data_IF_116526990715
#
_entry.id   IF_116526990715
#
_cell.length_a   1.000
_cell.length_b   1.000
_cell.length_c   1.000
_cell.angle_alpha   90.00
_cell.angle_beta   90.00
_cell.angle_gamma   90.00
#
_symmetry.space_group_name_H-M   'P 1'
#
loop_
_entity.id
_entity.type
_entity.pdbx_description
1 polymer ?
#
# COMPACT_ATOMS: atom_id res chain seq x y z
N UNK A 1 4.27 -25.80 25.52
CA UNK A 1 4.58 -24.42 25.03
C UNK A 1 5.39 -23.85 23.97
N UNK A 2 4.53 -23.54 22.67
CA UNK A 2 5.15 -23.25 21.56
C UNK A 2 6.45 -21.87 22.15
N UNK A 3 7.65 -21.87 21.60
CA UNK A 3 8.81 -20.90 22.20
C UNK A 3 8.49 -19.91 21.23
N UNK A 4 9.01 -18.72 21.31
CA UNK A 4 8.68 -17.58 20.98
C UNK A 4 9.33 -17.77 18.90
N UNK A 5 10.73 -19.01 18.68
CA UNK A 5 10.88 -18.85 17.31
C UNK A 5 9.76 -19.58 16.85
N UNK A 6 9.34 -20.45 17.23
CA UNK A 6 7.60 -21.41 16.93
C UNK A 6 6.86 -20.58 16.14
N UNK A 7 6.75 -19.40 17.04
CA UNK A 7 6.06 -18.53 16.57
C UNK A 7 6.39 -17.41 14.90
N UNK A 8 7.71 -17.26 15.06
CA UNK A 8 8.27 -16.84 13.87
C UNK A 8 7.91 -17.19 12.71
N UNK A 9 8.29 -18.57 12.60
CA UNK A 9 8.15 -19.71 11.46
C UNK A 9 6.52 -19.92 11.16
N UNK A 10 5.77 -19.44 11.91
CA UNK A 10 4.55 -19.92 11.80
C UNK A 10 3.44 -18.47 11.23
N UNK A 11 4.40 -17.23 10.94
CA UNK A 11 3.62 -16.24 10.71
C UNK A 11 2.82 -15.97 9.24
N UNK A 12 3.58 -16.91 8.31
CA UNK A 12 2.95 -16.47 7.24
C UNK A 12 1.87 -17.15 7.10
N UNK A 13 1.63 -18.68 7.84
CA UNK A 13 0.36 -19.49 7.69
C UNK A 13 -1.03 -18.52 8.32
N UNK A 14 -0.35 -17.94 9.36
CA UNK A 14 -0.96 -16.94 10.32
C UNK A 14 -1.59 -16.06 9.80
N UNK A 15 -0.81 -14.87 8.60
CA UNK A 15 -1.05 -14.21 7.85
C UNK A 15 -2.11 -14.65 6.44
N UNK A 16 -1.40 -15.71 5.64
CA UNK A 16 -2.68 -16.21 4.67
C UNK A 16 -3.77 -16.61 5.07
N UNK A 17 -3.94 -17.55 6.46
CA UNK A 17 -5.43 -17.54 7.31
C UNK A 17 -5.85 -16.77 7.09
N UNK A 18 -5.73 -15.48 7.71
CA UNK A 18 -6.63 -14.15 8.10
C UNK A 18 -7.37 -13.55 6.67
N UNK A 19 -6.29 -13.59 5.38
CA UNK A 19 -6.48 -13.47 4.24
C UNK A 19 -7.77 -13.55 3.36
N UNK A 20 -7.32 -15.00 3.72
CA UNK A 20 -8.53 -15.59 3.09
C UNK A 20 -9.83 -15.87 4.23
N UNK A 21 -9.80 -15.64 5.84
CA UNK A 21 -10.83 -15.48 6.32
C UNK A 21 -11.25 -14.16 5.98
N UNK A 22 -10.42 -13.06 5.44
CA UNK A 22 -11.22 -11.85 4.76
C UNK A 22 -11.70 -11.40 3.54
N UNK A 23 -11.05 -12.79 2.71
CA UNK A 23 -11.81 -12.60 1.36
C UNK A 23 -13.16 -12.86 1.01
N UNK A 24 -13.49 -11.63 0.07
CA UNK A 24 -14.45 -11.25 -0.18
C UNK A 24 -15.14 -12.32 -1.88
N UNK A 25 -14.61 -12.79 -1.73
CA UNK A 25 -14.33 -13.90 -3.37
C UNK A 25 -15.78 -14.47 -3.36
N UNK A 26 -16.60 -15.37 -2.25
CA UNK A 26 -17.33 -15.92 -2.13
C UNK A 26 -18.77 -15.59 -2.20
N UNK A 27 -18.50 -14.10 -1.41
CA UNK A 27 -19.98 -13.30 -1.25
C UNK A 27 -19.64 -12.34 -2.54
N UNK A 28 -19.05 -12.18 -3.40
CA UNK A 28 -19.08 -11.33 -4.75
C UNK A 28 -19.15 -12.45 -5.82
N UNK A 29 -19.35 -13.65 -5.61
CA UNK A 29 -19.38 -14.60 -6.63
C UNK A 29 -17.61 -14.64 -7.78
N UNK A 30 -16.74 -14.62 -7.44
CA UNK A 30 -15.61 -14.30 -7.71
C UNK A 30 -14.97 -15.85 -7.56
N UNK A 31 -15.36 -16.58 -8.72
CA UNK A 31 -14.68 -17.77 -8.66
C UNK A 31 -13.58 -18.40 -9.71
N UNK A 32 -13.27 -17.33 -10.42
CA UNK A 32 -12.37 -17.56 -11.90
C UNK A 32 -12.21 -15.98 -12.67
N UNK A 33 -10.88 -16.33 -13.58
CA UNK A 33 -10.25 -15.15 -14.02
C UNK A 33 -11.65 -13.72 -14.75
N UNK A 34 -12.89 -14.51 -15.25
CA UNK A 34 -13.39 -14.07 -15.77
C UNK A 34 -14.89 -13.22 -15.07
N UNK A 35 -14.62 -13.95 -13.67
CA UNK A 35 -15.50 -12.60 -12.65
C UNK A 35 -14.32 -11.77 -12.02
N UNK A 36 -13.04 -11.88 -11.84
CA UNK A 36 -12.24 -11.34 -11.55
C UNK A 36 -12.37 -9.57 -12.42
N UNK A 37 -12.22 -9.44 -13.52
CA UNK A 37 -12.29 -9.55 -14.84
C UNK A 37 -13.31 -8.24 -14.35
N UNK A 38 -14.40 -8.54 -14.58
CA UNK A 38 -15.88 -7.99 -14.73
C UNK A 38 -16.23 -7.34 -13.68
N UNK A 39 -15.72 -7.84 -12.63
CA UNK A 39 -15.81 -7.20 -11.10
C UNK A 39 -14.73 -5.88 -11.54
N UNK A 40 -13.51 -6.04 -11.60
CA UNK A 40 -12.95 -4.38 -11.62
C UNK A 40 -13.58 -3.64 -12.61
N UNK A 41 -13.54 -4.45 -13.69
CA UNK A 41 -14.48 -3.12 -14.60
C UNK A 41 -15.79 -2.72 -13.87
N UNK A 42 -16.22 -3.41 -13.36
CA UNK A 42 -17.52 -2.61 -12.24
C UNK A 42 -16.78 -1.92 -11.22
N UNK A 43 -15.80 -1.67 -11.01
CA UNK A 43 -15.55 -0.96 -9.48
C UNK A 43 -14.54 0.25 -10.24
N UNK A 44 -14.13 0.49 -11.83
CA UNK A 44 -13.52 1.44 -12.47
C UNK A 44 -14.96 2.37 -12.51
N UNK A 45 -16.30 1.73 -13.00
CA UNK A 45 -16.96 2.68 -13.54
C UNK A 45 -17.74 3.26 -11.85
N UNK A 46 -17.85 3.04 -10.96
CA UNK A 46 -18.50 3.12 -9.60
C UNK A 46 -17.88 2.51 -8.48
N UNK A 47 -17.03 2.16 -8.48
CA UNK A 47 -16.63 1.73 -6.64
C UNK A 47 -17.36 1.67 -5.69
N UNK A 48 -17.04 2.95 -5.20
CA UNK A 48 -17.87 3.43 -3.89
C UNK A 48 -19.47 2.62 -3.89
N UNK A 49 -20.43 2.87 -4.61
CA UNK A 49 -21.70 2.25 -4.33
C UNK A 49 -21.08 0.57 -4.51
N UNK A 50 -20.59 0.24 -5.10
CA UNK A 50 -20.66 -1.72 -5.03
C UNK A 50 -20.04 -1.64 -3.71
N UNK A 51 -18.74 -1.25 -3.46
CA UNK A 51 -18.06 -1.81 -1.60
C UNK A 51 -18.96 -1.12 -0.56
N UNK A 52 -19.75 0.35 -0.94
CA UNK A 52 -20.03 1.17 0.57
C UNK A 52 -21.26 2.24 0.09
N UNK A 53 -21.96 2.32 0.94
CA UNK A 53 -22.96 3.53 0.82
C UNK A 53 -22.17 4.73 1.01
N UNK A 54 -20.66 5.15 0.76
CA UNK A 54 -20.07 6.29 0.95
C UNK A 54 -19.07 6.83 -0.23
N UNK A 55 -18.72 8.19 -0.48
CA UNK A 55 -18.39 8.60 -1.47
C UNK A 55 -17.13 8.59 -1.96
N UNK A 56 -16.59 8.35 -0.26
CA UNK A 56 -14.73 8.54 -0.87
C UNK A 56 -13.98 7.54 -1.50
N UNK A 57 -13.29 7.91 -2.09
CA UNK A 57 -12.56 7.16 -3.49
C UNK A 57 -12.03 5.96 -2.54
N UNK A 58 -12.20 4.97 -3.31
CA UNK A 58 -11.07 3.66 -3.27
C UNK A 58 -9.83 3.44 -3.94
N UNK A 59 -9.05 2.67 -3.07
CA UNK A 59 -7.68 2.72 -3.64
C UNK A 59 -7.25 1.06 -3.54
N UNK A 60 -6.68 0.57 -4.39
CA UNK A 60 -6.40 -0.69 -5.04
C UNK A 60 -4.73 -0.99 -4.98
N UNK A 61 -4.35 -1.90 -3.51
CA UNK A 61 -3.26 -2.75 -3.75
C UNK A 61 -2.97 -3.95 -4.19
N UNK A 62 -2.00 -4.36 -4.68
CA UNK A 62 -1.99 -5.40 -5.42
C UNK A 62 -0.75 -6.11 -4.25
N UNK A 63 -0.60 -7.77 -4.21
CA UNK A 63 0.39 -8.12 -3.29
C UNK A 63 0.33 -9.75 -3.95
N UNK A 64 1.86 -9.59 -4.30
CA UNK A 64 2.17 -11.03 -5.02
C UNK A 64 1.77 -12.46 -4.54
N UNK A 65 2.08 -12.57 -2.71
CA UNK A 65 1.95 -13.13 -1.91
C UNK A 65 1.26 -13.06 -0.59
N UNK A 66 -0.04 -14.04 -0.89
CA UNK A 66 -0.98 -14.12 -0.06
C UNK A 66 -0.44 -14.60 1.62
N UNK A 67 1.06 -15.08 1.93
CA UNK A 67 1.51 -15.20 2.93
C UNK A 67 1.95 -13.84 3.85
N UNK A 68 2.23 -12.51 2.71
CA UNK A 68 2.86 -11.60 3.60
C UNK A 68 1.69 -10.49 4.08
N UNK A 69 2.59 -9.57 5.23
CA UNK A 69 1.78 -8.87 5.73
C UNK A 69 1.61 -7.51 4.84
N UNK A 70 0.45 -6.66 5.39
CA UNK A 70 0.13 -5.45 4.95
C UNK A 70 1.24 -4.29 5.54
N UNK A 71 2.09 -4.73 5.27
CA UNK A 71 3.11 -3.57 5.71
C UNK A 71 3.80 -2.37 5.08
N UNK A 72 4.39 -1.32 5.88
CA UNK A 72 5.83 -0.74 5.35
C UNK A 72 6.83 -1.04 5.40
N UNK A 73 7.99 -0.53 3.59
CA UNK A 73 9.46 -1.26 4.11
C UNK A 73 10.20 -0.80 5.25
N UNK A 74 10.00 0.54 5.74
CA UNK A 74 10.06 0.95 6.94
C UNK A 74 9.88 0.50 8.14
N UNK A 75 9.02 -0.40 8.26
CA UNK A 75 8.34 -1.15 9.41
C UNK A 75 9.13 -2.74 9.23
N UNK A 76 9.35 -2.86 7.99
CA UNK A 76 9.70 -4.03 7.92
C UNK A 76 11.31 -4.31 8.28
N UNK A 77 12.34 -3.00 7.61
CA UNK A 77 13.65 -2.96 8.50
C UNK A 77 13.63 -2.85 10.06
N UNK A 78 12.90 -1.55 10.09
CA UNK A 78 12.93 -1.76 11.70
C UNK A 78 12.71 -3.23 12.16
N UNK A 79 11.89 -3.85 12.32
CA UNK A 79 11.52 -5.61 12.65
C UNK A 79 12.24 -5.79 12.21
N UNK A 80 13.15 -6.07 11.48
CA UNK A 80 14.42 -7.19 11.25
C UNK A 80 15.76 -6.60 11.78
N UNK A 81 15.90 -5.08 12.40
CA UNK A 81 16.90 -4.95 12.86
C UNK A 81 16.46 -4.56 14.70
N UNK A 82 15.65 -4.53 15.16
CA UNK A 82 14.94 -4.89 16.60
C UNK A 82 15.74 -6.75 17.13
N UNK A 83 16.22 -6.18 17.90
CA UNK A 83 16.26 -7.29 19.11
C UNK A 83 15.01 -8.40 18.94
N UNK A 84 15.53 -9.98 19.11
CA UNK A 84 14.04 -10.84 18.50
C UNK A 84 12.81 -10.70 19.50
N UNK A 85 11.59 -10.81 19.66
CA UNK A 85 10.60 -10.82 20.49
C UNK A 85 10.30 -9.08 20.85
N UNK A 86 11.21 -8.23 20.24
CA UNK A 86 10.73 -6.67 20.74
C UNK A 86 9.57 -6.57 19.82
N UNK A 87 8.83 -5.25 20.50
CA UNK A 87 7.38 -4.84 19.32
C UNK A 87 8.16 -3.43 18.66
N UNK A 88 7.86 -3.02 17.33
CA UNK A 88 8.02 -2.29 16.61
C UNK A 88 7.57 -0.90 17.34
N UNK A 89 7.62 0.22 17.34
CA UNK A 89 7.21 1.17 18.60
C UNK A 89 7.01 2.24 17.47
N UNK A 90 6.00 3.62 17.70
CA UNK A 90 6.39 4.83 16.94
C UNK A 90 7.26 5.56 16.56
N UNK A 91 8.32 5.29 18.08
CA UNK A 91 9.31 5.56 18.29
C UNK A 91 10.46 5.12 17.44
N UNK A 92 10.44 3.79 17.43
CA UNK A 92 11.28 3.23 16.00
C UNK A 92 11.91 4.25 14.59
N UNK A 93 9.97 3.85 14.47
CA UNK A 93 9.50 4.30 13.22
C UNK A 93 10.01 5.91 12.93
N UNK A 94 9.49 6.64 14.21
CA UNK A 94 9.75 8.02 13.75
C UNK A 94 11.66 8.37 13.66
N UNK A 95 12.75 7.76 14.08
CA UNK A 95 13.93 7.57 14.93
C UNK A 95 14.98 7.32 13.39
N UNK A 96 14.07 6.35 12.80
CA UNK A 96 14.14 5.81 11.52
C UNK A 96 14.29 6.34 10.24
N UNK A 97 12.51 6.84 10.54
CA UNK A 97 12.27 8.07 9.29
C UNK A 97 13.16 9.20 9.46
N UNK A 98 13.00 10.14 10.64
CA UNK A 98 13.98 11.02 10.47
C UNK A 98 15.79 10.69 10.10
N UNK A 99 15.90 10.06 10.82
CA UNK A 99 17.66 8.88 10.54
C UNK A 99 17.74 9.07 8.33
N UNK A 100 16.74 8.04 8.06
CA UNK A 100 17.12 8.27 6.51
C UNK A 100 16.78 9.47 5.59
N UNK A 101 15.95 10.05 6.00
CA UNK A 101 15.64 11.41 5.53
C UNK A 101 17.26 12.46 5.41
N UNK A 102 17.48 12.76 6.45
CA UNK A 102 18.53 13.40 6.83
C UNK A 102 20.11 12.95 5.82
N UNK A 103 20.03 11.37 6.15
CA UNK A 103 21.19 10.59 5.30
C UNK A 103 20.59 11.10 3.89
N UNK A 104 19.59 11.11 3.41
CA UNK A 104 19.07 11.00 2.03
C UNK A 104 19.25 12.87 2.17
N UNK A 105 19.05 13.22 2.45
CA UNK A 105 19.40 14.96 2.44
C UNK A 105 20.66 15.41 2.66
N UNK A 106 21.76 14.71 3.55
CA UNK A 106 22.99 14.95 3.25
C UNK A 106 23.99 14.42 2.04
N UNK A 107 23.42 13.66 1.23
CA UNK A 107 23.75 13.04 -0.51
C UNK A 107 23.04 14.47 -1.60
N UNK A 108 22.44 15.51 -0.90
CA UNK A 108 21.80 15.97 -1.91
C UNK A 108 20.53 15.75 -2.14
N UNK A 109 20.13 14.34 -1.83
CA UNK A 109 18.27 14.35 -2.69
C UNK A 109 17.63 15.15 -1.30
N UNK A 110 16.11 15.55 -2.19
CA UNK A 110 15.65 16.55 -1.64
C UNK A 110 15.53 17.70 -1.70
N UNK A 111 16.48 18.40 -2.28
CA UNK A 111 16.71 19.68 -2.74
C UNK A 111 15.39 20.30 -3.19
N UNK A 112 15.15 21.60 -2.62
CA UNK A 112 14.26 22.06 -2.75
C UNK A 112 12.62 21.28 -2.94
N UNK A 113 13.04 20.32 -2.27
CA UNK A 113 11.69 19.00 -1.89
C UNK A 113 10.96 19.61 -0.95
N UNK A 114 9.81 19.06 -0.01
CA UNK A 114 9.18 19.25 0.99
C UNK A 114 9.63 18.23 1.61
N UNK A 115 9.06 17.74 3.00
CA UNK A 115 9.37 16.55 3.22
C UNK A 115 8.47 15.42 3.00
N UNK A 116 7.38 15.93 2.93
CA UNK A 116 6.63 14.84 2.00
C UNK A 116 6.52 14.52 0.57
N UNK A 117 7.50 14.93 -0.54
CA UNK A 117 8.22 15.15 -1.80
C UNK A 117 9.04 14.07 -1.70
N UNK A 118 10.43 14.71 -0.89
CA UNK A 118 10.80 13.85 0.25
C UNK A 118 10.50 12.36 -0.07
N UNK A 119 10.25 12.02 0.80
CA UNK A 119 9.79 10.46 1.19
C UNK A 119 8.93 10.01 -0.04
N UNK A 120 8.38 10.37 -0.62
CA UNK A 120 7.93 9.52 -1.97
C UNK A 120 8.61 9.48 -2.78
N UNK A 121 9.47 10.61 -3.27
CA UNK A 121 10.61 9.99 -4.05
C UNK A 121 11.60 8.79 -3.57
N UNK A 122 11.95 9.14 -2.16
CA UNK A 122 12.43 7.77 -1.58
C UNK A 122 11.97 6.41 -1.77
N UNK A 123 10.78 6.25 -1.64
CA UNK A 123 9.77 5.39 -1.92
C UNK A 123 10.15 4.52 -3.38
N UNK A 124 10.19 6.05 -4.54
CA UNK A 124 9.79 5.26 -5.53
C UNK A 124 11.34 4.72 -6.02
N UNK A 125 12.60 5.06 -5.40
CA UNK A 125 13.81 4.62 -5.38
C UNK A 125 13.86 3.39 -4.67
N UNK A 126 12.70 3.16 -4.22
CA UNK A 126 12.99 1.44 -3.11
C UNK A 126 13.40 2.17 -1.96
N UNK A 127 13.45 2.90 -1.67
CA UNK A 127 14.30 3.05 -0.37
C UNK A 127 13.43 2.82 0.98
N UNK A 128 13.96 2.68 2.09
CA UNK A 128 12.54 2.01 3.02
C UNK A 128 12.13 3.23 3.30
N UNK A 129 10.11 3.55 3.20
CA UNK A 129 9.83 4.30 4.32
C UNK A 129 8.21 3.70 5.08
N UNK A 130 7.50 5.02 5.67
CA UNK A 130 6.52 4.49 6.11
C UNK A 130 5.38 4.34 5.60
N UNK A 131 5.47 4.52 3.94
CA UNK A 131 4.55 5.02 3.40
C UNK A 131 4.33 2.94 2.45
N UNK A 132 2.79 3.11 2.24
CA UNK A 132 2.06 2.15 1.49
C UNK A 132 1.72 2.70 -0.01
N UNK A 133 2.37 1.91 -1.09
CA UNK A 133 1.98 2.61 -2.34
C UNK A 133 0.07 1.96 -2.70
N UNK A 134 -0.35 2.25 -3.37
CA UNK A 134 -1.74 2.16 -3.59
C UNK A 134 -1.98 2.80 -5.10
N UNK A 135 -2.76 2.26 -5.73
CA UNK A 135 -3.47 2.71 -6.94
C UNK A 135 -4.73 3.18 -7.08
N UNK A 136 -4.97 4.40 -7.93
CA UNK A 136 -6.10 4.57 -8.13
C UNK A 136 -7.39 4.12 -9.23
N UNK A 137 -6.36 2.96 -9.68
CA UNK A 137 -6.82 1.91 -10.72
C UNK A 137 -6.79 0.38 -10.43
N UNK A 138 -7.78 -0.55 -10.38
CA UNK A 138 -7.56 -1.53 -10.32
C UNK A 138 -6.48 -2.80 -11.04
N UNK A 139 -6.69 -2.67 -12.13
CA UNK A 139 -6.06 -3.11 -13.07
C UNK A 139 -4.10 -3.00 -13.21
N UNK A 140 -3.53 -1.34 -12.44
CA UNK A 140 -2.51 -1.39 -12.05
C UNK A 140 -2.10 -2.41 -10.96
N UNK A 141 -2.74 -2.10 -10.12
CA UNK A 141 -2.94 -2.66 -8.63
C UNK A 141 -2.88 -4.29 -8.75
N UNK A 142 -3.87 -4.77 -9.69
CA UNK A 142 -4.06 -6.42 -9.97
C UNK A 142 -2.43 -6.67 -11.00
N UNK A 143 -1.92 -5.92 -11.70
CA UNK A 143 -0.67 -6.33 -12.47
C UNK A 143 0.63 -6.60 -11.22
N UNK A 144 0.70 -5.59 -9.60
CA UNK A 144 1.66 -5.86 -9.07
C UNK A 144 0.89 -7.39 -8.30
N UNK A 145 -0.11 -8.01 -7.69
CA UNK A 145 -0.36 -9.31 -7.56
C UNK A 145 0.11 -10.21 -8.70
N UNK A 146 -0.05 -9.71 -9.74
CA UNK A 146 0.57 -11.27 -10.67
C UNK A 146 1.99 -11.38 -10.87
N UNK A 147 2.92 -9.85 -11.43
CA UNK A 147 4.04 -10.31 -11.92
C UNK A 147 4.65 -10.67 -11.36
N UNK A 148 5.30 -11.33 -9.77
CA UNK A 148 5.35 -11.86 -9.20
C UNK A 148 5.38 -13.12 -8.44
N UNK A 149 5.94 -14.07 -8.19
CA UNK A 149 5.81 -15.13 -7.08
C UNK A 149 4.58 -16.19 -7.91
N UNK A 150 4.85 -16.63 -9.10
CA UNK A 150 3.66 -16.94 -9.94
C UNK A 150 2.84 -18.43 -9.83
N UNK A 151 3.69 -19.00 -8.84
CA UNK A 151 3.34 -20.32 -8.28
C UNK A 151 2.64 -20.06 -6.77
N UNK A 152 2.40 -18.95 -6.08
CA UNK A 152 2.11 -18.68 -4.99
C UNK A 152 0.46 -17.79 -4.95
N UNK A 153 -0.65 -18.21 -4.48
CA UNK A 153 -1.84 -17.18 -4.57
C UNK A 153 -1.42 -15.70 -4.20
N UNK A 154 -2.24 -15.29 -4.41
CA UNK A 154 -1.59 -13.66 -4.51
C UNK A 154 -2.82 -12.95 -3.86
N UNK A 155 -3.18 -11.64 -3.47
CA UNK A 155 -4.07 -10.62 -3.06
C UNK A 155 -3.95 -9.08 -3.35
N UNK A 156 -5.32 -9.00 -3.82
CA UNK A 156 -5.98 -7.41 -4.14
C UNK A 156 -6.40 -7.04 -2.94
N UNK A 157 -6.16 -5.97 -2.74
CA UNK A 157 -6.61 -5.34 -1.68
C UNK A 157 -7.53 -3.84 -1.75
N UNK A 158 -8.52 -3.79 -1.47
CA UNK A 158 -9.41 -2.35 -1.88
C UNK A 158 -9.36 -1.76 -0.72
N UNK A 159 -9.31 -0.37 -0.63
CA UNK A 159 -9.10 0.22 0.85
C UNK A 159 -9.81 1.70 0.63
N UNK A 160 -10.90 1.65 1.45
CA UNK A 160 -11.54 3.43 1.40
C UNK A 160 -11.45 3.80 2.65
N UNK A 161 -10.28 5.27 2.82
CA UNK A 161 -9.70 5.91 3.86
C UNK A 161 -11.42 6.69 4.16
N UNK A 162 -11.08 6.59 5.59
CA UNK A 162 -12.14 7.61 6.20
C UNK A 162 -11.65 9.25 5.87
N UNK A 163 -12.63 9.98 6.02
CA UNK A 163 -12.49 11.35 6.19
C UNK A 163 -11.64 11.38 7.51
N UNK A 164 -10.16 12.18 7.36
CA UNK A 164 -9.55 12.81 8.52
C UNK A 164 -10.48 13.78 9.16
N UNK A 165 -10.28 13.93 10.55
CA UNK A 165 -10.89 14.06 11.34
C UNK A 165 -10.54 15.40 11.29
N UNK A 166 -11.71 16.68 11.78
CA UNK A 166 -11.24 17.96 11.25
C UNK A 166 -9.81 18.46 12.14
N UNK A 167 -9.88 18.01 13.09
CA UNK A 167 -8.80 18.39 14.07
C UNK A 167 -6.92 18.07 13.26
N UNK A 168 -7.17 17.24 12.40
CA UNK A 168 -5.51 17.06 11.79
C UNK A 168 -5.77 17.81 10.71
N UNK A 169 -7.14 18.43 9.93
CA UNK A 169 -6.77 19.58 8.73
C UNK A 169 -6.70 20.82 9.46
N UNK A 170 -6.80 21.87 10.51
CA UNK A 170 -6.70 22.06 11.03
C UNK A 170 -5.45 22.78 12.13
N UNK A 171 -5.02 21.78 11.79
CA UNK A 171 -2.85 21.63 12.54
C UNK A 171 -2.36 22.33 11.47
N UNK A 172 -1.29 23.07 12.06
CA UNK A 172 -0.07 23.21 10.90
C UNK A 172 0.54 21.87 10.52
N UNK A 173 0.44 20.82 10.98
CA UNK A 173 0.67 19.62 10.77
C UNK A 173 0.21 18.50 9.91
N UNK A 174 -1.40 19.23 9.20
CA UNK A 174 -2.19 18.72 8.34
C UNK A 174 -1.53 18.45 7.13
N UNK A 175 -1.39 17.31 6.54
CA UNK A 175 -1.41 16.93 4.95
C UNK A 175 -2.12 17.89 3.87
N UNK A 176 -2.92 18.00 4.62
CA UNK A 176 -4.30 18.52 3.21
C UNK A 176 -4.52 20.15 3.87
N UNK A 177 -3.64 20.71 4.68
CA UNK A 177 -3.50 22.27 4.84
C UNK A 177 -3.80 23.08 3.32
N UNK A 178 -3.31 22.78 2.43
CA UNK A 178 -3.05 23.50 0.52
C UNK A 178 -2.47 25.12 1.26
N UNK A 179 -1.46 25.00 2.25
CA UNK A 179 -0.55 26.30 2.22
C UNK A 179 0.39 25.69 2.31
N UNK A 180 1.41 25.92 1.54
CA UNK A 180 2.93 25.37 1.74
C UNK A 180 3.21 24.48 1.88
N UNK A 181 2.80 23.42 2.13
CA UNK A 181 2.98 21.72 1.89
C UNK A 181 4.93 21.88 1.08
N UNK A 182 4.90 22.41 -0.01
CA UNK A 182 5.48 22.26 -0.97
C UNK A 182 7.22 22.86 -0.54
N UNK A 183 6.75 24.13 1.08
CA UNK A 183 7.86 24.67 1.65
C UNK A 183 8.03 23.96 3.27
N UNK A 184 7.36 23.08 3.65
CA UNK A 184 7.81 22.60 5.42
C UNK A 184 8.85 21.71 5.23
N UNK A 185 10.03 21.76 5.75
CA UNK A 185 10.98 20.78 5.84
C UNK A 185 10.97 19.52 6.72
N UNK A 186 10.01 19.81 7.39
CA UNK A 186 9.61 18.81 8.33
C UNK A 186 8.23 18.15 8.30
N UNK A 187 8.15 16.62 8.07
CA UNK A 187 6.88 16.14 8.02
C UNK A 187 5.18 16.65 9.14
N UNK A 188 4.16 15.89 8.66
CA UNK A 188 3.37 16.48 9.19
C UNK A 188 2.99 15.86 10.76
N UNK A 189 3.48 14.68 10.72
CA UNK A 189 3.52 13.58 12.01
C UNK A 189 4.19 13.53 12.68
N UNK A 190 5.34 14.09 12.31
CA UNK A 190 6.88 14.56 13.12
C UNK A 190 7.01 14.42 14.85
N UNK A 191 5.94 15.04 15.40
CA UNK A 191 5.46 15.39 16.79
C UNK A 191 4.52 14.75 17.15
N UNK A 192 4.11 13.26 16.71
CA UNK A 192 2.75 12.54 17.06
C UNK A 192 3.36 11.85 18.01
N UNK A 193 4.60 11.18 17.43
CA UNK A 193 5.42 10.39 18.42
C UNK A 193 5.58 10.90 20.00
N UNK A 194 4.48 10.43 20.58
CA UNK A 194 5.05 10.79 22.29
C UNK A 194 5.79 9.89 23.54
N UNK A 195 6.61 10.40 23.52
CA UNK A 195 7.70 9.27 24.24
C UNK A 195 8.30 8.14 23.88
N UNK A 196 8.46 7.18 24.95
CA UNK A 196 9.01 5.55 24.82
C UNK A 196 7.92 4.86 24.03
N UNK A 197 7.09 5.04 24.78
CA UNK A 197 5.97 3.78 24.14
C UNK A 197 5.07 4.10 23.27
N UNK A 198 4.00 5.63 23.81
CA UNK A 198 3.25 6.16 23.01
C UNK A 198 2.66 6.73 22.14
N UNK A 199 2.12 7.25 21.54
CA UNK A 199 1.55 8.36 20.25
C UNK A 199 0.13 8.54 20.68
N UNK A 200 0.15 9.35 19.59
CA UNK A 200 -1.34 10.28 19.78
C UNK A 200 -2.24 9.54 19.07
N UNK A 201 -3.16 8.93 20.21
CA UNK A 201 -4.86 8.24 19.33
C UNK A 201 -4.98 8.25 17.99
N UNK A 202 -4.98 9.84 18.10
CA UNK A 202 -5.83 10.13 16.56
C UNK A 202 -4.92 10.10 15.47
N UNK A 203 -3.13 9.69 15.63
CA UNK A 203 -2.39 9.24 15.21
C UNK A 203 -2.16 7.79 14.47
N UNK A 204 -2.53 7.05 15.51
CA UNK A 204 -2.38 5.29 15.07
C UNK A 204 -3.67 5.14 14.62
N UNK A 205 -4.69 5.60 14.53
CA UNK A 205 -5.88 5.36 14.22
C UNK A 205 -6.62 5.85 12.67
N UNK A 206 -5.61 6.71 12.39
CA UNK A 206 -5.60 7.37 10.86
C UNK A 206 -4.88 7.02 10.02
N UNK A 207 -5.94 6.51 8.72
CA UNK A 207 -5.14 6.35 7.07
C UNK A 207 -5.31 7.51 6.71
N UNK A 208 -4.02 7.94 6.25
CA UNK A 208 -4.05 9.50 5.43
C UNK A 208 -3.33 9.41 3.80
N UNK A 209 -4.48 9.67 3.25
CA UNK A 209 -3.55 9.66 1.83
C UNK A 209 -2.88 11.16 1.32
N UNK A 210 -1.81 10.58 1.07
CA UNK A 210 -0.84 11.18 0.29
C UNK A 210 -0.75 11.84 -1.52
N UNK A 211 -1.28 12.55 -1.42
CA UNK A 211 -1.49 12.56 -3.10
C UNK A 211 -1.00 13.89 -3.29
N UNK A 212 -0.06 13.56 -4.05
CA UNK A 212 1.23 14.77 -4.43
C UNK A 212 1.32 14.81 -6.15
N UNK A 213 1.48 15.37 -6.54
CA UNK A 213 1.82 15.50 -8.19
C UNK A 213 3.09 14.39 -8.56
N UNK A 214 2.98 13.84 -9.91
CA UNK A 214 3.46 13.10 -10.14
C UNK A 214 4.93 13.58 -10.53
N UNK A 215 6.16 12.95 -9.24
CA UNK A 215 7.40 13.33 -9.37
C UNK A 215 8.09 12.61 -10.79
N UNK A 216 8.10 11.79 -11.58
CA UNK A 216 8.26 10.70 -12.11
C UNK A 216 7.34 10.04 -13.34
N UNK A 217 7.55 9.48 -14.73
CA UNK A 217 6.87 8.41 -15.47
C UNK A 217 6.46 7.22 -14.59
N UNK A 218 7.06 6.93 -14.18
CA UNK A 218 7.07 5.55 -13.34
C UNK A 218 5.89 5.59 -12.36
N UNK A 219 5.71 7.17 -11.27
CA UNK A 219 4.54 7.36 -10.51
C UNK A 219 3.50 7.44 -11.16
N UNK A 220 3.40 8.07 -12.69
CA UNK A 220 2.24 8.78 -13.41
C UNK A 220 2.14 7.16 -13.86
N UNK A 221 2.43 6.16 -14.70
CA UNK A 221 2.23 4.75 -15.13
C UNK A 221 1.26 4.21 -13.95
N UNK A 222 1.73 3.89 -13.01
CA UNK A 222 1.31 3.16 -12.21
C UNK A 222 -0.08 3.71 -11.24
N UNK A 223 -0.20 4.63 -11.92
CA UNK A 223 -1.38 5.33 -11.09
C UNK A 223 -1.36 5.57 -9.71
N UNK A 224 0.06 5.89 -9.30
CA UNK A 224 0.39 5.41 -7.56
C UNK A 224 -0.07 6.96 -6.84
N UNK A 225 -0.40 6.42 -5.90
CA UNK A 225 -0.67 7.65 -4.79
C UNK A 225 -0.02 6.38 -3.46
N UNK A 226 -0.11 7.46 -1.97
CA UNK A 226 0.66 6.70 -1.46
C UNK A 226 -0.40 7.06 0.11
N UNK A 227 -0.55 5.74 1.00
CA UNK A 227 -1.34 5.99 2.34
C UNK A 227 -0.13 6.02 3.25
N UNK A 228 -0.58 6.80 4.51
CA UNK A 228 0.36 6.66 5.56
C UNK A 228 -0.24 6.56 7.04
N UNK A 229 -0.01 6.66 7.76
CA UNK A 229 -0.62 6.31 9.18
C UNK A 229 0.56 6.14 10.30
N UNK A 230 -0.09 6.18 11.64
CA UNK A 230 0.63 5.76 12.83
C UNK A 230 0.29 4.07 12.81
N UNK A 231 1.39 3.51 13.59
CA UNK A 231 1.18 2.19 13.93
C UNK A 231 0.05 2.01 14.51
N UNK A 232 -0.86 0.91 13.89
CA UNK A 232 -1.90 0.54 14.55
C UNK A 232 -1.83 -0.18 16.13
N UNK A 233 -2.91 -0.06 16.53
CA UNK A 233 -2.81 -0.77 18.30
C UNK A 233 -3.76 -1.58 18.46
N UNK A 234 -4.26 -2.26 18.25
CA UNK A 234 -5.80 -3.08 18.15
C UNK A 234 -5.59 -3.54 19.86
N UNK A 235 -6.04 -3.15 20.65
CA UNK A 235 -6.42 -3.39 21.85
C UNK A 235 -7.01 -4.28 22.11
N UNK A 236 -8.16 -4.59 21.13
CA UNK A 236 -9.41 -5.64 21.08
C UNK A 236 -8.73 -6.49 19.68
N UNK A 237 -8.63 -7.57 19.95
CA UNK A 237 -8.67 -8.37 18.86
C UNK A 237 -10.53 -8.49 18.39
N UNK A 238 -10.70 -8.14 17.28
CA UNK A 238 -11.50 -7.89 16.98
C UNK A 238 -12.03 -9.48 16.19
N UNK A 239 -12.86 -10.03 16.81
CA UNK A 239 -13.71 -11.45 16.37
C UNK A 239 -14.33 -10.96 15.61
N UNK A 240 -15.18 -11.24 14.42
CA UNK A 240 -16.56 -11.35 14.54
C UNK A 240 -16.78 -13.06 14.77
N UNK A 241 -17.25 -12.97 15.95
CA UNK A 241 -17.27 -13.81 16.96
C UNK A 241 -18.69 -14.74 16.69
N UNK A 242 -18.93 -15.77 16.02
CA UNK A 242 -20.16 -16.36 16.19
C UNK A 242 -20.16 -18.04 15.41
N UNK A 243 -18.98 -18.43 15.16
CA UNK A 243 -18.86 -20.05 15.34
C UNK A 243 -17.31 -20.31 15.52
N UNK A 244 -16.69 -20.93 16.88
CA UNK A 244 -15.89 -21.87 17.51
C UNK A 244 -16.33 -23.04 17.30
N UNK A 245 -15.60 -23.31 16.31
CA UNK A 245 -15.11 -24.84 16.09
C UNK A 245 -14.39 -25.33 16.77
N UNK A 246 -14.19 -26.60 17.51
CA UNK A 246 -12.79 -27.20 18.03
C UNK A 246 -11.97 -27.44 17.66
N UNK A 247 -10.80 -26.40 17.95
CA UNK A 247 -9.72 -26.41 17.03
C UNK A 247 -8.74 -24.93 17.00
N UNK A 248 -9.71 -23.79 17.28
CA UNK A 248 -9.66 -22.53 16.94
C UNK A 248 -9.65 -21.73 18.76
N UNK A 249 -9.02 -21.60 19.13
CA UNK A 249 -8.55 -21.14 20.44
C UNK A 249 -7.16 -20.40 20.24
N UNK A 250 -7.40 -18.57 19.82
CA UNK A 250 -6.65 -17.46 20.32
C UNK A 250 -6.46 -16.70 18.91
N UNK A 251 -7.36 -15.99 19.01
CA UNK A 251 -7.21 -14.57 18.01
C UNK A 251 -6.15 -14.04 17.91
N UNK A 252 -5.64 -13.65 17.14
CA UNK A 252 -4.19 -13.00 16.91
C UNK A 252 -3.84 -12.26 18.73
N UNK A 253 -2.74 -12.60 18.75
CA UNK A 253 -1.61 -11.46 20.23
C UNK A 253 -1.75 -10.02 20.06
N UNK A 254 -1.67 -9.19 20.76
CA UNK A 254 -2.08 -7.53 20.63
C UNK A 254 -0.92 -7.18 19.54
N UNK A 255 0.16 -7.92 19.65
CA UNK A 255 1.58 -7.62 18.59
C UNK A 255 1.31 -8.12 17.02
N UNK A 256 0.83 -8.98 16.96
CA UNK A 256 0.85 -9.27 15.71
C UNK A 256 -0.34 -8.46 15.01
N UNK A 257 -1.55 -7.93 15.75
CA UNK A 257 -2.24 -7.30 14.56
C UNK A 257 -1.26 -5.90 13.86
N UNK A 258 -0.28 -5.26 14.61
CA UNK A 258 0.35 -4.80 13.94
C UNK A 258 1.23 -4.85 12.83
N UNK A 259 1.86 -6.42 13.61
CA UNK A 259 2.50 -7.35 12.28
C UNK A 259 2.04 -7.42 10.79
N UNK A 260 0.85 -7.60 10.93
CA UNK A 260 0.00 -7.97 10.16
C UNK A 260 -0.90 -7.04 9.08
N UNK A 261 -0.94 -5.70 9.79
CA UNK A 261 -1.51 -4.78 9.17
C UNK A 261 -0.89 -3.41 9.74
N UNK A 262 0.13 -2.60 9.40
CA UNK A 262 0.70 -1.61 9.65
C UNK A 262 -0.35 -0.21 9.72
N UNK A 263 -1.42 -0.24 9.13
CA UNK A 263 -2.15 1.14 9.45
C UNK A 263 -3.64 0.27 9.80
N UNK A 264 -4.51 2.03 10.53
CA UNK A 264 -5.82 1.35 11.15
C UNK A 264 -6.84 0.98 9.89
N UNK A 265 -6.55 -0.22 9.35
CA UNK A 265 -7.60 -0.54 8.40
C UNK A 265 -8.19 -1.60 8.69
N UNK A 266 -9.92 -1.33 8.42
CA UNK A 266 -11.07 -2.80 9.04
C UNK A 266 -11.10 -3.16 7.97
N UNK A 267 -10.52 -4.54 8.11
CA UNK A 267 -10.65 -5.41 6.99
C UNK A 267 -11.97 -5.98 6.77
N UNK A 268 -12.88 -6.13 6.25
CA UNK A 268 -14.48 -6.76 6.39
C UNK A 268 -14.89 -7.43 5.15
N UNK A 269 -15.90 -8.08 5.15
CA UNK A 269 -16.82 -9.04 4.73
C UNK A 269 -17.87 -8.28 4.13
N UNK A 270 -18.08 -7.40 5.23
CA UNK A 270 -19.65 -6.78 5.13
C UNK A 270 -19.55 -5.07 4.16
N UNK A 271 -20.41 -5.10 3.25
CA UNK A 271 -19.72 -4.02 2.41
C UNK A 271 -21.30 -2.73 2.88
N UNK A 272 -22.08 -3.22 3.73
CA UNK A 272 -23.31 -2.12 4.41
C UNK A 272 -23.13 -2.01 6.16
N UNK A 273 -21.76 -1.47 6.17
CA UNK A 273 -21.38 -0.94 7.61
C UNK A 273 -21.24 0.24 8.35
N UNK A 274 -21.52 0.58 9.37
CA UNK A 274 -21.54 1.42 10.28
C UNK A 274 -20.00 2.01 10.45
N UNK A 275 -19.58 3.08 10.31
CA UNK A 275 -18.49 3.77 11.35
C UNK A 275 -18.37 3.43 12.17
N UNK A 276 -16.77 2.66 12.13
CA UNK A 276 -16.09 2.45 13.21
C UNK A 276 -15.11 3.06 13.88
N UNK A 277 -15.19 4.12 15.15
CA UNK A 277 -14.40 5.27 15.34
C UNK A 277 -12.88 4.76 15.79
N UNK A 278 -12.49 3.61 15.62
CA UNK A 278 -11.01 2.81 16.22
C UNK A 278 -10.17 2.61 15.53
N UNK A 279 -11.14 2.86 13.75
CA UNK A 279 -10.38 2.65 12.36
C UNK A 279 -10.35 4.01 11.70
N UNK A 280 -9.07 3.80 10.63
CA UNK A 280 -8.94 5.35 9.87
C UNK A 280 -9.08 4.77 8.08
N UNK A 281 -9.82 3.70 8.06
CA UNK A 281 -9.96 2.99 6.53
C UNK A 281 -11.31 2.14 7.03
N UNK A 282 -12.05 1.39 5.87
CA UNK A 282 -12.50 0.35 5.38
C UNK A 282 -11.28 -0.31 4.28
N UNK A 283 -11.15 -1.61 4.41
CA UNK A 283 -10.41 -2.78 3.83
C UNK A 283 -11.43 -3.92 3.31
N UNK A 284 -11.19 -4.17 1.96
CA UNK A 284 -11.82 -5.55 1.29
C UNK A 284 -10.74 -5.84 0.69
N UNK A 285 -10.75 -7.84 0.45
CA UNK A 285 -9.90 -8.27 0.08
C UNK A 285 -10.05 -9.15 -0.76
N UNK A 286 -9.70 -9.79 -1.85
CA UNK A 286 -9.80 -10.52 -2.99
C UNK A 286 -8.20 -11.65 -3.08
N UNK A 287 -8.63 -12.65 -2.83
CA UNK A 287 -7.67 -13.52 -2.94
C UNK A 287 -7.26 -14.47 -4.42
N UNK A 288 -6.33 -14.44 -5.01
CA UNK A 288 -6.09 -14.24 -6.54
C UNK A 288 -5.35 -15.76 -6.39
N UNK A 289 -6.10 -16.84 -6.79
CA UNK A 289 -5.30 -18.16 -7.12
C UNK A 289 -3.80 -18.18 -8.15
N UNK A 290 -2.97 -18.51 -7.68
CA UNK A 290 -1.67 -18.65 -8.51
C UNK A 290 -1.83 -19.48 -10.09
N UNK A 291 -2.86 -20.36 -10.16
CA UNK A 291 -3.66 -20.55 -11.42
C UNK A 291 -4.02 -19.80 -12.45
N UNK A 292 -4.83 -18.68 -11.86
CA UNK A 292 -5.13 -17.82 -12.67
C UNK A 292 -4.36 -16.40 -12.95
N UNK A 293 -2.83 -16.69 -12.48
CA UNK A 293 -1.90 -15.29 -12.62
C UNK A 293 -1.71 -15.14 -14.26
N UNK A 294 -1.34 -16.28 -15.11
CA UNK A 294 -0.92 -16.51 -16.24
C UNK A 294 -2.01 -15.68 -17.16
N UNK A 295 -3.22 -15.93 -16.84
CA UNK A 295 -4.23 -15.80 -17.66
C UNK A 295 -4.80 -13.99 -17.55
N UNK A 296 -4.67 -13.82 -16.82
CA UNK A 296 -5.11 -12.49 -15.86
C UNK A 296 -3.59 -11.59 -16.24
N UNK A 297 -2.17 -12.00 -16.42
CA UNK A 297 -1.56 -11.38 -17.10
C UNK A 297 -1.29 -10.59 -18.37
N UNK A 298 -1.95 -12.13 -19.20
CA UNK A 298 -1.99 -12.08 -20.77
C UNK A 298 -3.13 -10.70 -20.96
N UNK A 299 -4.06 -10.91 -19.95
CA UNK A 299 -5.40 -9.99 -20.48
C UNK A 299 -5.26 -8.80 -20.24
N UNK A 300 -4.08 -8.38 -19.18
CA UNK A 300 -3.96 -7.31 -18.39
C UNK A 300 -2.86 -6.62 -20.01
N UNK A 301 -1.74 -7.08 -20.31
CA UNK A 301 -1.32 -6.93 -21.64
C UNK A 301 -2.29 -6.95 -22.81
N UNK A 302 -3.35 -7.81 -23.34
CA UNK A 302 -3.90 -7.61 -24.38
C UNK A 302 -4.99 -6.31 -23.75
N UNK A 303 -5.66 -6.31 -23.67
CA UNK A 303 -7.03 -5.34 -23.00
C UNK A 303 -6.32 -4.24 -22.90
N UNK A 304 -5.63 -4.08 -21.32
CA UNK A 304 -5.42 -2.57 -20.59
C UNK A 304 -4.35 -2.21 -21.53
N UNK A 305 -3.02 -2.88 -21.96
CA UNK A 305 -1.11 -2.40 -22.44
C UNK A 305 -0.19 -2.61 -21.28
N UNK A 306 -1.21 -2.90 -20.04
CA UNK A 306 -0.44 -3.23 -18.76
C UNK A 306 0.67 -4.42 -18.75
N UNK A 307 1.74 -3.78 -18.59
CA UNK A 307 2.98 -4.87 -18.64
C UNK A 307 4.25 -4.35 -17.66
N UNK A 308 4.95 -5.24 -17.75
CA UNK A 308 6.39 -4.50 -17.11
C UNK A 308 7.16 -3.42 -17.61
N UNK A 309 7.10 -2.98 -18.86
CA UNK A 309 7.84 -1.76 -19.18
C UNK A 309 6.90 -0.75 -19.33
N UNK A 310 5.67 -1.07 -19.80
CA UNK A 310 4.78 0.13 -19.45
C UNK A 310 4.46 0.81 -17.91
N UNK A 311 4.60 -0.74 -16.89
CA UNK A 311 4.52 -0.11 -15.62
C UNK A 311 5.67 0.49 -14.77
N UNK A 312 7.13 0.24 -15.65
CA UNK A 312 8.16 0.63 -15.65
C UNK A 312 9.42 1.15 -16.27
N UNK A 313 8.78 2.57 -16.75
CA UNK A 313 8.90 3.12 -18.23
C UNK A 313 10.69 3.27 -18.13
N UNK A 314 11.51 2.23 -18.79
CA UNK A 314 12.82 2.22 -19.16
C UNK A 314 13.35 3.80 -19.71
N UNK A 315 13.35 5.39 -18.96
CA UNK A 315 13.89 6.12 -19.38
C UNK A 315 14.99 6.35 -20.22
N UNK A 316 15.60 5.97 -19.55
CA UNK A 316 17.30 5.36 -19.67
C UNK A 316 17.34 5.34 -21.58
N UNK A 317 16.74 4.04 -21.46
CA UNK A 317 16.59 2.98 -22.43
C UNK A 317 15.97 3.54 -24.00
N UNK A 318 14.59 4.45 -23.07
CA UNK A 318 13.61 4.96 -23.93
C UNK A 318 14.33 6.17 -25.02
N UNK A 319 15.19 7.04 -24.57
CA UNK A 319 15.95 8.23 -24.08
C UNK A 319 17.18 7.64 -25.12
N UNK A 320 17.87 6.87 -25.05
CA UNK A 320 18.26 6.00 -26.52
C UNK A 320 18.11 6.17 -27.75
N UNK A 321 16.94 5.11 -27.60
CA UNK A 321 15.86 4.76 -28.87
C UNK A 321 15.36 5.82 -29.53
N UNK A 322 14.92 6.83 -28.77
CA UNK A 322 14.49 7.98 -29.09
C UNK A 322 15.61 9.12 -30.10
N UNK A 323 16.63 9.25 -29.49
CA UNK A 323 17.98 9.47 -30.19
C UNK A 323 18.93 8.71 -31.16
N UNK A 324 18.47 8.07 -31.15
CA UNK A 324 18.76 6.79 -32.61
C UNK A 324 17.59 7.23 -33.44
N UNK A 325 16.69 7.10 -33.21
CA UNK A 325 15.30 7.00 -34.52
C UNK A 325 15.60 8.61 -35.18
N UNK A 326 15.78 9.30 -34.28
CA UNK A 326 16.12 10.66 -35.12
C UNK A 326 17.06 10.99 -35.52
N UNK A 327 18.21 10.65 -35.34
CA UNK A 327 19.14 9.82 -35.63
C UNK A 327 19.26 9.88 -37.27
N UNK A 328 18.72 8.60 -37.36
CA UNK A 328 18.32 7.70 -38.80
C UNK A 328 17.13 8.76 -39.36
N UNK A 329 16.32 9.36 -39.30
CA UNK A 329 15.66 10.17 -39.85
C UNK A 329 16.13 11.32 -40.50
N UNK A 330 17.34 11.84 -39.78
CA UNK A 330 17.83 12.62 -40.25
C UNK A 330 18.62 12.77 -41.37
N UNK A 331 19.57 11.68 -40.77
CA UNK A 331 20.13 10.99 -42.15
C UNK A 331 19.44 10.22 -42.99
N UNK A 332 18.76 10.25 -43.19
CA UNK A 332 17.26 9.58 -44.37
C UNK A 332 17.21 11.04 -45.36
N UNK A 333 16.88 12.10 -45.11
CA UNK A 333 16.73 13.59 -45.43
C UNK A 333 17.30 14.19 -45.84
N UNK A 334 18.54 13.90 -45.18
CA UNK A 334 20.31 14.35 -45.96
C UNK A 334 20.57 13.40 -47.38
N UNK A 335 20.45 12.51 -47.33
CA UNK A 335 20.64 11.45 -48.51
C UNK A 335 19.65 11.57 -49.52
N UNK A 336 18.32 11.87 -49.25
CA UNK A 336 17.18 12.00 -49.85
C UNK A 336 16.86 13.43 -50.82
N UNK A 337 17.39 14.43 -49.80
CA UNK A 337 17.51 16.08 -50.40
C UNK A 337 18.89 16.63 -50.53
N UNK A 338 20.22 15.93 -50.40
CA UNK A 338 21.38 16.68 -50.59
C UNK A 338 21.60 15.84 -51.74
#
# INVERSE_FOLDING_TARGET
>A
MMTDNDFADGLPEIFETYWRDRAVNGRLGIDDADDIWDFLNQLRIDAPSILSDRTEPIFFRGQSRIDHAFSSSLYRLTKDNLQSGRQVTERHLHLAEVAMMDAARSQGLGRRMSAQQLLCLMQHHLMPTRLIDVSRDPFEALFFALNKDHDTDAVLFMIQPLPVHESWHDSDAGPGSGKDASAASVLPWAGLARGKTQADGSWTNNVILIDIPTLDPRMQAQSGVFLTGGLFRSYRVYYDDKRPGPGYNKGLRHGLSTDLSNLAIMWTKNFNFSQNSGFGATGWVITIPSSLKRELLNRLRKEEGIYSDSMYPPVTEVSRLVKTEAGRLIKREDQEFG
#
